data_IF_279505551886
#
_entry.id   IF_279505551886
#
_cell.length_a   1.000
_cell.length_b   1.000
_cell.length_c   1.000
_cell.angle_alpha   90.00
_cell.angle_beta   90.00
_cell.angle_gamma   90.00
#
_symmetry.space_group_name_H-M   'P 1'
#
loop_
_entity.id
_entity.type
_entity.pdbx_description
1 polymer ?
#
# COMPACT_ATOMS: atom_id res chain seq x y z
N UNK A 1 -8.46 15.66 -18.23
CA UNK A 1 -7.32 15.36 -17.19
C UNK A 1 -7.45 15.22 -16.23
N UNK A 2 -7.84 13.97 -15.20
CA UNK A 2 -8.14 13.22 -13.84
C UNK A 2 -7.74 13.95 -12.79
N UNK A 3 -7.95 14.99 -11.90
CA UNK A 3 -7.03 15.71 -11.14
C UNK A 3 -6.32 14.26 -10.15
N UNK A 4 -5.34 14.66 -9.50
CA UNK A 4 -4.60 13.84 -8.66
C UNK A 4 -4.71 14.24 -7.55
N UNK A 5 -6.02 13.70 -6.50
CA UNK A 5 -6.86 14.16 -5.27
C UNK A 5 -6.75 13.07 -4.31
N UNK A 6 -6.29 13.49 -3.00
CA UNK A 6 -6.24 12.81 -1.71
C UNK A 6 -7.10 13.11 -0.43
N UNK A 7 -7.37 13.17 0.57
CA UNK A 7 -7.69 13.47 1.90
C UNK A 7 -9.28 13.29 1.84
N UNK A 8 -9.77 13.20 3.15
CA UNK A 8 -11.48 13.25 3.95
C UNK A 8 -11.76 14.26 4.33
N UNK A 9 -12.79 14.32 3.93
CA UNK A 9 -13.69 15.49 4.47
C UNK A 9 -13.68 15.48 5.86
N UNK A 10 -13.93 16.67 6.68
CA UNK A 10 -13.88 16.71 8.34
C UNK A 10 -14.71 15.89 8.74
N UNK A 11 -15.57 16.02 8.01
CA UNK A 11 -16.81 15.67 8.87
C UNK A 11 -16.73 13.58 8.30
N UNK A 12 -15.85 13.36 7.54
CA UNK A 12 -16.12 11.86 7.08
C UNK A 12 -14.84 11.18 8.49
N UNK A 13 -13.63 12.27 8.66
CA UNK A 13 -12.96 12.02 9.80
C UNK A 13 -13.43 12.20 11.55
N UNK A 14 -14.19 13.03 11.32
CA UNK A 14 -15.41 13.14 12.49
C UNK A 14 -16.29 11.26 13.21
N UNK A 15 -16.94 10.96 11.94
CA UNK A 15 -17.28 10.00 11.71
C UNK A 15 -16.65 8.41 11.50
N UNK A 16 -15.33 8.12 11.13
CA UNK A 16 -14.49 7.54 11.29
C UNK A 16 -13.79 7.56 12.91
N UNK A 17 -13.88 8.54 13.25
CA UNK A 17 -13.31 8.83 15.02
C UNK A 17 -14.70 8.37 16.28
N UNK A 18 -15.72 8.39 15.47
CA UNK A 18 -17.11 8.00 16.36
C UNK A 18 -17.06 6.27 16.64
N UNK A 19 -16.87 5.83 15.33
CA UNK A 19 -16.80 4.52 14.73
C UNK A 19 -15.99 3.52 15.38
N UNK A 20 -14.66 4.50 15.95
CA UNK A 20 -13.49 3.76 16.59
C UNK A 20 -13.45 3.95 18.12
N UNK A 21 -14.56 5.07 18.52
CA UNK A 21 -14.76 5.02 20.12
C UNK A 21 -16.26 4.08 20.15
N UNK A 22 -17.10 3.45 19.58
CA UNK A 22 -17.99 2.79 19.92
C UNK A 22 -17.32 1.30 19.61
N UNK A 23 -15.37 0.89 19.38
CA UNK A 23 -15.18 -0.45 18.95
C UNK A 23 -15.58 -1.25 18.47
N UNK A 24 -16.03 -0.61 17.07
CA UNK A 24 -16.38 -1.40 15.89
C UNK A 24 -15.42 -2.26 15.55
N UNK A 25 -15.42 -3.16 14.37
CA UNK A 25 -14.66 -3.27 13.56
C UNK A 25 -13.47 -2.46 12.69
N UNK A 26 -13.77 -1.33 12.47
CA UNK A 26 -13.02 0.05 12.07
C UNK A 26 -12.35 0.15 13.33
N UNK A 27 -12.05 0.14 14.91
CA UNK A 27 -10.88 0.21 15.84
C UNK A 27 -10.38 -1.62 15.36
N UNK A 28 -10.65 -2.24 15.03
CA UNK A 28 -9.57 -3.28 15.14
C UNK A 28 -9.23 -3.24 14.00
N UNK A 29 -9.19 -3.17 12.67
CA UNK A 29 -8.72 -2.59 11.37
C UNK A 29 -7.86 -1.51 11.81
N UNK A 30 -8.00 -0.58 12.29
CA UNK A 30 -6.67 0.50 12.94
C UNK A 30 -5.61 -0.06 13.63
N UNK A 31 -6.16 -0.86 14.60
CA UNK A 31 -5.26 -0.81 15.50
C UNK A 31 -4.40 -2.11 15.14
N UNK A 32 -5.02 -2.93 14.58
CA UNK A 32 -3.83 -3.95 13.80
C UNK A 32 -2.52 -2.73 12.90
N UNK A 33 -1.36 -3.48 13.62
CA UNK A 33 -0.02 -2.84 13.25
C UNK A 33 0.31 -3.51 12.08
N UNK A 34 -0.20 -5.19 11.74
CA UNK A 34 -0.04 -5.23 10.17
C UNK A 34 -1.19 -4.93 9.22
N UNK A 35 -1.48 -3.79 9.57
CA UNK A 35 -2.78 -3.46 8.43
C UNK A 35 -1.83 -1.80 8.09
N UNK A 36 -2.05 -1.44 6.85
CA UNK A 36 -1.96 -0.09 6.28
C UNK A 36 -3.05 0.81 5.85
N UNK A 37 -3.30 1.38 6.01
CA UNK A 37 -4.53 2.70 5.74
C UNK A 37 -3.84 3.48 4.65
N UNK A 38 -5.06 3.50 3.76
CA UNK A 38 -4.76 4.30 2.86
C UNK A 38 -5.66 5.42 2.20
N UNK A 39 -5.31 6.54 2.80
CA UNK A 39 -6.63 7.94 2.38
C UNK A 39 -6.59 7.88 0.72
N UNK A 40 -7.30 8.06 0.18
CA UNK A 40 -7.93 7.87 -1.21
C UNK A 40 -8.79 9.55 -1.17
N UNK A 41 -9.50 9.50 -2.26
CA UNK A 41 -10.62 10.95 -2.58
C UNK A 41 -11.74 10.52 -1.51
N UNK A 42 -12.02 11.59 -0.52
CA UNK A 42 -13.17 10.83 0.24
C UNK A 42 -13.27 9.33 0.72
N UNK A 43 -12.68 8.56 1.19
CA UNK A 43 -12.69 7.09 1.47
C UNK A 43 -11.11 6.54 1.77
N UNK A 44 -11.59 5.92 2.32
CA UNK A 44 -10.14 5.19 2.63
C UNK A 44 -9.98 3.41 2.49
N UNK A 45 -8.59 2.83 1.86
CA UNK A 45 -8.49 1.27 1.98
C UNK A 45 -7.91 1.27 3.41
N UNK A 46 -8.29 -0.05 3.60
CA UNK A 46 -7.38 -1.03 4.51
C UNK A 46 -6.80 -2.22 3.89
N UNK A 47 -5.36 -2.60 3.97
CA UNK A 47 -4.67 -3.49 3.32
C UNK A 47 -3.73 -3.91 3.96
N UNK A 48 -4.37 -5.85 3.85
CA UNK A 48 -2.91 -6.31 4.33
C UNK A 48 -2.45 -6.69 2.96
N UNK A 49 -0.70 -7.21 2.87
CA UNK A 49 -0.09 -7.76 1.99
C UNK A 49 -0.35 -7.79 0.77
N UNK A 50 -1.05 -6.50 0.35
CA UNK A 50 -1.15 -5.88 -1.15
C UNK A 50 -2.89 -6.44 -0.90
N UNK A 51 -3.43 -6.58 0.07
CA UNK A 51 -4.61 -6.82 -0.54
C UNK A 51 -5.57 -6.10 0.34
N UNK A 52 -6.20 -5.40 -0.58
CA UNK A 52 -7.42 -4.16 -0.01
C UNK A 52 -8.71 -5.00 0.85
N UNK A 53 -8.64 -5.36 2.29
CA UNK A 53 -9.87 -5.89 3.12
C UNK A 53 -11.04 -5.15 3.07
N UNK A 54 -10.88 -3.70 3.30
CA UNK A 54 -11.99 -3.36 3.02
C UNK A 54 -11.46 -1.84 2.36
N UNK A 55 -12.81 -1.27 1.57
CA UNK A 55 -13.05 0.12 1.07
C UNK A 55 -13.67 0.51 2.23
N UNK A 56 -13.34 1.96 3.30
CA UNK A 56 -14.58 2.74 3.55
C UNK A 56 -14.96 3.80 3.40
N UNK A 57 -16.21 4.02 3.00
CA UNK A 57 -16.55 5.37 2.60
C UNK A 57 -17.75 6.36 3.28
N UNK A 58 -18.14 7.47 3.32
CA UNK A 58 -19.48 7.73 3.18
C UNK A 58 -20.01 7.11 2.97
N UNK A 59 -21.03 7.23 4.13
CA UNK A 59 -22.72 6.75 3.37
C UNK A 59 -24.22 8.19 3.98
N UNK A 60 -25.00 7.62 3.40
CA UNK A 60 -26.29 8.14 4.23
C UNK A 60 -26.61 8.29 6.01
N UNK A 61 -26.10 6.76 6.15
CA UNK A 61 -26.01 6.30 7.07
C UNK A 61 -24.99 6.47 7.94
N UNK A 62 -23.64 7.12 7.87
CA UNK A 62 -22.86 7.48 8.39
C UNK A 62 -21.66 6.80 7.30
N UNK A 63 -21.56 5.56 8.14
CA UNK A 63 -19.87 4.99 7.39
C UNK A 63 -20.15 3.77 6.45
N UNK A 64 -19.57 3.25 5.24
CA UNK A 64 -20.24 2.14 4.83
C UNK A 64 -18.70 1.44 4.87
N UNK A 65 -18.44 0.29 4.63
CA UNK A 65 -17.35 -0.53 4.61
C UNK A 65 -17.98 -1.71 3.00
N UNK A 66 -17.05 -1.68 1.90
CA UNK A 66 -16.85 -2.76 1.29
C UNK A 66 -16.02 -3.51 1.39
N UNK A 67 -16.45 -5.06 1.42
CA UNK A 67 -15.49 -5.92 1.94
C UNK A 67 -15.16 -6.98 0.66
N UNK A 68 -14.27 -7.71 -0.28
CA UNK A 68 -14.30 -8.09 -1.21
C UNK A 68 -15.37 -10.02 -0.81
N UNK A 69 -16.31 -10.22 -1.54
CA UNK A 69 -16.85 -11.44 -1.03
C UNK A 69 -15.80 -12.31 -0.71
N UNK A 70 -14.94 -12.88 -1.73
CA UNK A 70 -13.76 -13.89 -1.61
C UNK A 70 -12.86 -13.27 -0.53
N UNK A 71 -12.76 -13.01 0.88
CA UNK A 71 -12.39 -12.51 1.94
C UNK A 71 -13.04 -13.16 3.12
N UNK A 72 -14.43 -13.25 2.96
CA UNK A 72 -15.76 -13.56 4.06
C UNK A 72 -15.75 -15.01 3.88
N UNK A 73 -14.94 -15.61 2.67
CA UNK A 73 -15.12 -17.25 2.68
C UNK A 73 -14.54 -17.99 3.83
N UNK A 74 -15.25 -18.85 4.86
CA UNK A 74 -14.86 -19.40 6.00
C UNK A 74 -13.17 -19.73 5.03
N UNK A 75 -11.84 -19.74 5.84
CA UNK A 75 -11.08 -20.66 6.03
C UNK A 75 -11.28 -22.11 6.65
N UNK A 76 -12.16 -22.22 7.34
CA UNK A 76 -11.73 -23.43 8.16
C UNK A 76 -12.03 -24.69 7.10
N UNK A 77 -13.30 -25.08 6.42
CA UNK A 77 -13.25 -26.08 5.98
C UNK A 77 -11.97 -26.49 4.64
N UNK A 78 -11.15 -25.43 3.97
CA UNK A 78 -10.06 -25.41 3.47
C UNK A 78 -8.86 -26.49 3.67
N UNK A 79 -8.82 -26.48 5.47
CA UNK A 79 -7.18 -27.31 5.89
C UNK A 79 -6.89 -28.16 5.34
N UNK A 80 -8.02 -29.61 5.60
CA UNK A 80 -7.54 -30.70 5.06
C UNK A 80 -7.97 -31.38 3.71
N UNK A 81 -8.49 -30.29 2.57
CA UNK A 81 -9.61 -31.05 1.44
C UNK A 81 -9.59 -29.34 0.77
N UNK A 82 -8.68 -29.13 -0.07
CA UNK A 82 -9.30 -27.65 -1.22
C UNK A 82 -9.84 -28.08 -2.04
N UNK A 83 -10.22 -29.09 -2.36
CA UNK A 83 -11.05 -29.57 -3.46
C UNK A 83 -12.47 -29.85 -2.75
N UNK A 84 -13.21 -29.88 -4.28
CA UNK A 84 -14.77 -30.02 -4.29
C UNK A 84 -14.95 -30.95 -5.15
N UNK A 85 -15.74 -32.23 -4.81
CA UNK A 85 -16.51 -33.53 -5.32
C UNK A 85 -17.23 -33.18 -6.15
N UNK A 86 -16.88 -33.47 -7.11
CA UNK A 86 -18.06 -33.62 -8.96
C UNK A 86 -18.53 -35.02 -9.39
N UNK A 87 -19.30 -35.36 -9.11
CA UNK A 87 -19.69 -36.43 -9.44
C UNK A 87 -19.69 -36.57 -10.60
N UNK A 88 -19.80 -37.65 -11.66
CA UNK A 88 -19.78 -38.46 -12.81
C UNK A 88 -20.67 -37.47 -13.91
N UNK A 89 -22.18 -37.17 -13.35
CA UNK A 89 -23.14 -36.66 -13.71
C UNK A 89 -22.49 -34.83 -13.79
N UNK A 90 -21.77 -34.24 -13.37
CA UNK A 90 -21.20 -32.76 -13.54
C UNK A 90 -22.02 -32.04 -12.34
N UNK A 91 -22.54 -32.85 -10.97
CA UNK A 91 -23.37 -32.46 -10.06
C UNK A 91 -21.90 -32.16 -8.90
N UNK A 92 -22.08 -30.82 -8.17
CA UNK A 92 -20.94 -30.67 -7.41
C UNK A 92 -21.40 -30.88 -5.74
N UNK A 93 -21.03 -31.55 -5.53
CA UNK A 93 -21.14 -31.86 -3.89
C UNK A 93 -20.90 -30.99 -2.91
N UNK A 94 -22.27 -29.75 -2.51
CA UNK A 94 -22.08 -28.55 -1.73
C UNK A 94 -22.01 -29.21 -0.18
N UNK A 95 -22.14 -30.23 -0.05
CA UNK A 95 -22.41 -30.89 1.56
C UNK A 95 -21.21 -30.13 2.54
N UNK A 96 -19.97 -30.15 1.80
CA UNK A 96 -19.10 -29.49 2.87
C UNK A 96 -19.09 -28.07 2.62
N UNK A 97 -19.36 -27.07 1.82
CA UNK A 97 -19.76 -25.60 1.66
C UNK A 97 -20.46 -25.17 2.07
N UNK A 98 -21.83 -25.64 1.94
CA UNK A 98 -23.19 -25.39 2.84
C UNK A 98 -23.04 -24.40 3.85
N UNK A 99 -23.79 -23.28 3.74
CA UNK A 99 -23.77 -22.38 4.78
C UNK A 99 -22.48 -21.59 5.36
N UNK A 100 -21.85 -22.29 5.81
CA UNK A 100 -20.51 -22.28 6.11
C UNK A 100 -19.39 -21.21 5.28
N UNK A 101 -19.77 -21.45 3.75
CA UNK A 101 -18.71 -20.65 3.03
C UNK A 101 -18.57 -19.10 3.26
N UNK A 102 -19.87 -18.50 4.20
CA UNK A 102 -19.84 -17.07 4.55
C UNK A 102 -20.30 -17.28 6.31
N UNK A 103 -19.25 -17.22 6.80
CA UNK A 103 -19.45 -17.89 8.38
C UNK A 103 -20.14 -16.94 9.15
N UNK A 104 -20.27 -15.35 8.83
CA UNK A 104 -20.66 -14.13 9.52
C UNK A 104 -21.75 -12.88 9.28
N UNK A 105 -22.43 -12.76 10.12
CA UNK A 105 -23.45 -11.72 9.92
C UNK A 105 -22.40 -10.43 10.03
N UNK A 106 -21.36 -10.44 10.37
CA UNK A 106 -20.39 -9.24 10.89
C UNK A 106 -19.00 -9.74 10.34
N UNK A 107 -18.23 -8.49 10.38
CA UNK A 107 -16.62 -8.67 10.17
C UNK A 107 -15.79 -8.88 11.05
N UNK A 108 -14.85 -10.02 10.43
CA UNK A 108 -13.89 -10.37 11.59
C UNK A 108 -12.54 -9.89 10.98
N UNK A 109 -11.41 -9.29 11.73
CA UNK A 109 -10.62 -8.71 10.68
C UNK A 109 -9.23 -10.13 10.23
N UNK A 110 -9.69 -10.52 11.81
CA UNK A 110 -8.50 -11.91 11.76
C UNK A 110 -9.01 -12.77 10.96
N UNK A 111 -9.92 -13.23 10.73
CA UNK A 111 -11.36 -13.85 9.61
C UNK A 111 -10.23 -13.53 7.95
N UNK A 112 -10.30 -11.81 7.64
CA UNK A 112 -10.37 -11.35 6.59
C UNK A 112 -8.54 -11.68 5.94
N UNK A 113 -7.98 -11.57 7.57
CA UNK A 113 -6.45 -11.19 6.83
C UNK A 113 -6.04 -12.69 6.49
N UNK A 114 -6.45 -13.66 7.38
CA UNK A 114 -6.17 -15.62 6.78
C UNK A 114 -6.48 -15.46 5.74
N UNK A 115 -7.50 -15.33 4.86
CA UNK A 115 -7.80 -15.80 3.64
C UNK A 115 -7.43 -14.64 2.96
N UNK A 116 -7.38 -13.33 2.78
CA UNK A 116 -6.71 -12.25 2.08
C UNK A 116 -5.37 -12.74 1.87
N UNK A 117 -4.09 -13.16 3.29
CA UNK A 117 -2.86 -13.38 2.87
C UNK A 117 -2.76 -15.20 1.59
N UNK A 118 -3.29 -15.58 1.79
CA UNK A 118 -3.65 -16.81 0.44
C UNK A 118 -3.11 -16.38 -0.85
N UNK A 119 -4.08 -14.95 -1.06
CA UNK A 119 -4.07 -14.42 -2.48
C UNK A 119 -2.85 -13.20 -2.43
N UNK A 120 -1.67 -13.00 -1.43
CA UNK A 120 -1.02 -12.32 -1.55
C UNK A 120 0.26 -12.94 -2.49
N UNK A 121 0.93 -12.29 -3.31
CA UNK A 121 2.12 -12.67 -4.26
C UNK A 121 3.31 -12.01 -3.03
N UNK A 122 4.43 -12.52 -3.46
CA UNK A 122 5.69 -12.43 -2.83
C UNK A 122 6.18 -10.70 -3.00
N UNK A 123 5.96 -9.95 -4.68
CA UNK A 123 6.12 -8.29 -4.16
C UNK A 123 5.07 -7.64 -3.00
N UNK A 124 3.88 -8.34 -3.12
CA UNK A 124 3.29 -7.32 -2.81
C UNK A 124 2.82 -7.63 -1.16
N UNK A 125 3.62 -8.82 -1.03
CA UNK A 125 3.68 -9.26 0.26
C UNK A 125 5.27 -8.11 0.98
N UNK A 126 6.09 -8.09 0.17
CA UNK A 126 7.49 -7.66 0.24
C UNK A 126 7.29 -5.67 0.38
N UNK A 127 6.29 -5.16 -0.83
CA UNK A 127 5.59 -3.83 -0.21
C UNK A 127 5.03 -3.63 0.71
N UNK A 128 3.91 -4.33 1.39
CA UNK A 128 3.17 -4.37 2.57
C UNK A 128 4.09 -4.24 3.67
N UNK A 129 5.17 -5.03 3.82
CA UNK A 129 6.15 -5.37 5.06
C UNK A 129 7.37 -4.20 4.66
N UNK A 130 7.36 -3.24 4.07
CA UNK A 130 8.00 -2.13 4.23
C UNK A 130 7.15 -1.14 4.18
N UNK A 131 6.14 -1.09 3.71
CA UNK A 131 4.76 0.08 4.39
C UNK A 131 4.72 0.26 5.80
N UNK A 132 4.29 -0.98 6.46
CA UNK A 132 4.28 -0.88 7.90
C UNK A 132 5.33 -0.88 8.71
N UNK A 133 6.80 -0.52 8.26
CA UNK A 133 7.77 -0.02 9.14
C UNK A 133 7.69 1.41 9.59
N UNK A 134 7.26 1.61 10.93
CA UNK A 134 7.47 2.80 11.44
C UNK A 134 8.29 3.67 11.04
N UNK A 135 9.44 3.28 10.93
CA UNK A 135 10.48 3.98 10.40
C UNK A 135 10.91 4.43 8.90
N UNK A 136 9.86 4.02 8.49
CA UNK A 136 9.83 4.38 6.62
C UNK A 136 8.63 5.68 6.43
N UNK A 137 8.52 6.14 7.16
CA UNK A 137 7.19 7.10 7.18
C UNK A 137 6.38 6.81 6.41
N UNK A 138 5.85 5.82 5.21
CA UNK A 138 5.18 5.48 4.56
C UNK A 138 3.97 6.28 4.88
N UNK A 139 3.23 7.38 3.80
CA UNK A 139 1.95 7.79 3.93
C UNK A 139 0.81 7.05 3.00
N UNK A 140 1.68 6.23 1.89
CA UNK A 140 0.15 6.05 0.79
C UNK A 140 1.41 4.87 0.01
N UNK A 141 0.18 3.84 -0.25
CA UNK A 141 0.46 2.69 -0.98
C UNK A 141 -0.52 2.12 -2.41
N UNK A 142 -0.11 1.62 -3.33
CA UNK A 142 -1.30 1.48 -4.33
C UNK A 142 -1.76 2.70 -4.99
N UNK A 143 -0.49 3.80 -5.09
CA UNK A 143 -1.08 4.85 -5.70
C UNK A 143 -1.48 5.14 -7.39
N UNK A 144 -2.92 5.41 -7.50
CA UNK A 144 -3.04 5.60 -8.81
C UNK A 144 -2.70 6.43 -9.25
N UNK A 145 -1.95 6.89 -10.48
CA UNK A 145 -1.70 8.23 -10.73
C UNK A 145 -2.58 7.71 -12.76
N UNK A 146 -3.21 8.96 -13.41
CA UNK A 146 -3.54 9.06 -14.21
C UNK A 146 -3.52 9.99 -15.65
N UNK A 147 -3.51 10.00 -16.70
CA UNK A 147 -3.25 11.39 -17.43
C UNK A 147 -5.07 10.88 -18.38
N UNK A 148 -5.95 10.51 -17.61
CA UNK A 148 -7.67 10.17 -18.50
C UNK A 148 -7.59 8.70 -19.51
N UNK A 149 -6.49 8.09 -19.82
CA UNK A 149 -6.94 7.25 -20.76
C UNK A 149 -5.99 5.62 -19.72
N UNK A 150 -5.19 5.75 -19.33
CA UNK A 150 -4.46 4.16 -18.33
C UNK A 150 -4.55 5.01 -16.78
N UNK A 151 -4.89 4.25 -15.54
CA UNK A 151 -4.16 4.36 -14.32
C UNK A 151 -3.30 3.39 -14.41
N UNK A 152 -2.28 4.08 -13.93
CA UNK A 152 -0.61 3.84 -13.45
C UNK A 152 -0.68 3.94 -12.16
N UNK A 153 0.05 2.50 -11.30
CA UNK A 153 0.41 2.55 -10.19
C UNK A 153 1.50 2.87 -9.76
N UNK A 154 1.85 3.66 -9.10
CA UNK A 154 3.34 3.41 -8.01
C UNK A 154 3.32 2.60 -6.40
N UNK A 155 4.26 1.88 -6.59
CA UNK A 155 4.02 0.72 -5.33
C UNK A 155 3.49 2.12 -3.77
N UNK A 156 4.62 2.73 -3.14
CA UNK A 156 4.91 3.37 -2.16
C UNK A 156 5.29 5.25 -1.96
N UNK A 157 4.59 5.34 -1.40
CA UNK A 157 5.09 7.46 -1.27
C UNK A 157 5.17 7.31 0.50
N UNK A 158 6.54 7.96 0.22
CA UNK A 158 6.81 8.28 2.02
C UNK A 158 7.41 9.35 2.19
N UNK A 159 7.19 9.91 3.03
CA UNK A 159 8.10 10.83 3.66
C UNK A 159 9.86 11.18 3.93
N UNK A 160 10.63 12.04 3.81
CA UNK A 160 11.73 12.29 4.34
C UNK A 160 12.10 13.89 3.96
N UNK A 161 12.98 13.62 5.19
CA UNK A 161 13.58 15.00 5.74
C UNK A 161 14.91 15.09 4.18
N UNK A 162 14.66 16.60 3.99
CA UNK A 162 15.67 16.38 2.83
C UNK A 162 15.89 17.87 3.23
N UNK A 163 17.41 18.14 4.16
CA UNK A 163 17.92 19.54 4.84
C UNK A 163 16.22 20.39 5.52
N UNK A 164 16.23 21.36 4.88
CA UNK A 164 15.34 22.10 5.22
C UNK A 164 13.72 22.16 4.50
N UNK A 165 13.74 21.19 3.71
CA UNK A 165 12.04 20.72 3.49
C UNK A 165 12.27 19.45 3.84
N UNK A 166 10.39 18.80 3.83
CA UNK A 166 10.22 17.32 3.62
C UNK A 166 9.86 17.10 2.10
N UNK A 167 10.39 15.99 1.70
CA UNK A 167 9.85 15.51 0.46
C UNK A 167 8.91 14.10 1.08
N UNK A 168 7.75 14.14 -0.34
CA UNK A 168 6.94 13.52 -0.83
C UNK A 168 8.16 12.27 -1.67
N UNK A 169 8.57 11.30 -1.41
CA UNK A 169 9.09 10.51 -2.27
C UNK A 169 8.22 9.09 -2.81
N UNK A 170 8.52 9.35 -3.85
CA UNK A 170 7.33 8.28 -4.59
C UNK A 170 8.40 6.56 -4.67
N UNK A 171 8.03 5.39 -4.59
CA UNK A 171 8.98 4.46 -4.90
C UNK A 171 8.20 3.05 -5.83
N UNK A 172 8.91 2.85 -6.63
CA UNK A 172 8.30 1.67 -7.02
C UNK A 172 9.51 0.22 -6.44
N UNK A 173 8.75 -0.66 -6.38
CA UNK A 173 9.40 -2.31 -5.40
C UNK A 173 9.67 -3.44 -6.48
N UNK A 174 10.22 -3.84 -6.62
CA UNK A 174 10.35 -4.96 -7.50
C UNK A 174 10.84 -6.24 -6.40
N UNK A 175 10.52 -7.54 -6.60
CA UNK A 175 11.34 -8.83 -5.85
C UNK A 175 12.01 -8.59 -7.07
N UNK A 176 13.32 -9.46 -6.53
CA UNK A 176 14.70 -9.25 -7.35
C UNK A 176 14.44 -10.33 -8.53
N UNK A 177 13.67 -11.41 -7.86
CA UNK A 177 13.00 -12.25 -8.91
C UNK A 177 12.36 -11.98 -10.21
N UNK A 178 11.19 -10.50 -9.98
CA UNK A 178 10.70 -9.96 -11.38
C UNK A 178 12.08 -10.08 -12.19
N UNK A 179 11.58 -9.88 -13.40
CA UNK A 179 11.48 -10.28 -15.17
C UNK A 179 11.61 -8.57 -14.92
N UNK A 180 10.82 -7.57 -14.86
CA UNK A 180 11.15 -5.77 -15.51
C UNK A 180 12.53 -5.08 -14.85
N UNK A 181 13.21 -6.38 -14.09
CA UNK A 181 13.89 -5.69 -13.47
C UNK A 181 15.33 -5.67 -14.79
N UNK A 182 15.21 -6.66 -15.62
CA UNK A 182 16.40 -7.21 -16.30
C UNK A 182 15.71 -6.99 -18.00
N UNK A 183 16.68 -6.76 -18.82
CA UNK A 183 16.20 -6.65 -20.28
C UNK A 183 17.49 -6.38 -20.87
N UNK A 184 17.64 -6.75 -22.31
CA UNK A 184 19.16 -6.52 -23.01
C UNK A 184 19.32 -5.07 -23.38
N UNK A 185 18.29 -4.50 -24.21
CA UNK A 185 17.77 -2.98 -23.94
C UNK A 185 17.84 -2.33 -22.36
N UNK A 186 16.40 -1.40 -22.84
CA UNK A 186 16.06 -0.31 -21.23
C UNK A 186 15.15 -1.87 -20.83
N UNK A 187 15.42 -1.68 -19.29
CA UNK A 187 14.09 -2.92 -18.69
C UNK A 187 12.73 -1.85 -18.25
N UNK A 188 12.01 -2.92 -18.21
CA UNK A 188 10.74 -2.33 -18.39
C UNK A 188 10.21 -1.41 -16.79
N UNK A 189 11.43 -1.91 -16.42
CA UNK A 189 11.07 -1.26 -14.54
C UNK A 189 11.39 0.81 -14.74
N UNK A 190 12.36 0.77 -15.64
CA UNK A 190 12.56 2.12 -15.82
C UNK A 190 11.58 3.16 -16.52
N UNK A 191 11.28 2.51 -17.61
CA UNK A 191 10.12 2.88 -18.50
C UNK A 191 8.83 3.35 -17.47
N UNK A 192 8.76 2.46 -16.44
CA UNK A 192 7.44 2.59 -15.77
C UNK A 192 7.30 4.13 -14.34
N UNK A 193 9.09 4.00 -13.94
CA UNK A 193 9.68 5.01 -13.46
C UNK A 193 9.59 5.99 -13.70
N UNK A 194 10.43 6.58 -15.28
CA UNK A 194 10.19 7.58 -15.84
C UNK A 194 8.90 7.68 -16.49
N UNK A 195 7.81 7.48 -16.37
CA UNK A 195 6.59 7.59 -16.66
C UNK A 195 5.58 8.30 -15.72
N UNK A 196 6.18 7.43 -14.24
CA UNK A 196 5.50 7.70 -13.18
C UNK A 196 5.85 9.00 -12.79
N UNK A 197 7.58 9.53 -13.12
CA UNK A 197 8.41 10.66 -12.70
C UNK A 197 7.51 11.76 -13.52
N UNK A 198 7.14 11.48 -14.88
CA UNK A 198 6.26 12.90 -15.66
C UNK A 198 5.13 13.37 -14.95
N UNK A 199 3.96 12.19 -14.86
CA UNK A 199 3.26 12.32 -14.29
C UNK A 199 2.56 13.01 -12.49
N UNK A 200 4.09 12.40 -12.28
CA UNK A 200 4.14 13.16 -10.93
C UNK A 200 4.27 14.98 -11.31
N UNK A 201 5.18 15.17 -11.77
CA UNK A 201 5.74 16.30 -12.07
C UNK A 201 4.45 17.24 -12.50
N UNK A 202 3.84 16.65 -13.94
CA UNK A 202 2.81 17.28 -14.22
C UNK A 202 1.72 17.96 -13.56
N UNK A 203 1.74 17.11 -11.81
CA UNK A 203 0.14 17.12 -11.17
C UNK A 203 0.90 17.92 -9.68
N UNK A 204 2.00 17.90 -9.97
CA UNK A 204 3.14 18.61 -8.92
C UNK A 204 2.11 19.19 -7.66
N UNK A 205 1.32 20.28 -8.06
CA UNK A 205 0.97 20.92 -7.15
C UNK A 205 -0.39 20.24 -6.56
N UNK A 206 -0.87 20.04 -7.46
CA UNK A 206 -2.03 18.49 -6.71
C UNK A 206 -1.44 17.60 -6.06
N UNK A 207 -0.44 17.14 -5.83
CA UNK A 207 0.24 15.52 -5.25
C UNK A 207 0.48 15.87 -4.18
N UNK A 208 1.38 17.65 -3.89
CA UNK A 208 1.77 18.36 -2.61
C UNK A 208 0.44 18.43 -1.84
N UNK A 209 -0.50 19.19 -2.73
CA UNK A 209 -1.95 19.91 -1.76
C UNK A 209 -3.00 18.33 -1.44
N UNK A 210 -2.48 17.14 -1.85
CA UNK A 210 -3.06 16.16 -1.68
C UNK A 210 -2.64 15.58 -0.48
N UNK A 211 -0.80 15.34 -0.35
CA UNK A 211 -0.50 14.95 0.78
C UNK A 211 -0.41 15.84 1.96
N UNK A 212 -0.28 16.95 1.95
CA UNK A 212 -0.47 17.67 3.14
C UNK A 212 -2.03 17.05 3.70
N UNK A 213 -2.98 17.30 3.15
CA UNK A 213 -4.23 17.15 3.27
C UNK A 213 -4.29 15.45 4.13
N UNK A 214 -3.12 14.61 3.19
CA UNK A 214 -3.36 13.15 3.79
C UNK A 214 -2.75 13.20 5.32
N UNK A 215 -1.45 14.08 5.22
CA UNK A 215 -1.00 14.63 6.56
C UNK A 215 -1.82 15.04 7.68
N UNK A 216 -2.34 15.79 7.65
CA UNK A 216 -3.36 16.26 8.37
C UNK A 216 -4.27 15.27 8.74
N UNK A 217 -5.21 14.55 7.80
CA UNK A 217 -6.05 13.47 8.33
C UNK A 217 -5.09 12.30 9.31
N UNK A 218 -4.31 12.00 8.87
CA UNK A 218 -3.31 10.69 9.53
C UNK A 218 -3.30 11.57 10.85
N UNK A 219 -3.28 12.48 10.95
CA UNK A 219 -2.65 13.14 12.23
C UNK A 219 -4.20 13.60 13.62
N UNK A 220 -5.00 13.31 12.83
CA UNK A 220 -6.39 13.54 13.29
C UNK A 220 -7.40 12.57 13.26
N UNK A 221 -7.19 11.21 12.90
CA UNK A 221 -7.64 10.08 13.01
C UNK A 221 -7.21 9.31 13.81
N UNK A 222 -8.26 8.81 15.10
CA UNK A 222 -8.03 7.90 15.78
C UNK A 222 -7.82 6.65 15.34
N UNK A 223 -6.80 5.97 16.52
CA UNK A 223 -6.67 4.55 16.48
C UNK A 223 -5.24 3.96 15.30
N UNK A 224 -4.97 5.18 14.54
CA UNK A 224 -4.11 4.82 13.88
C UNK A 224 -3.08 5.66 14.60
N UNK A 225 -1.53 4.42 14.98
CA UNK A 225 -0.05 4.88 16.16
C UNK A 225 0.85 5.11 14.52
N UNK A 226 0.42 6.71 15.24
CA UNK A 226 2.56 7.34 14.26
C UNK A 226 3.14 7.21 15.52
N UNK A 227 4.51 6.82 15.18
CA UNK A 227 5.59 6.62 16.15
C UNK A 227 6.96 7.17 15.27
N UNK A 228 7.62 7.09 16.11
CA UNK A 228 8.99 7.47 15.15
C UNK A 228 9.37 8.65 14.44
N UNK A 229 10.34 8.01 13.18
CA UNK A 229 10.08 9.27 12.05
C UNK A 229 9.09 9.63 11.15
N UNK A 230 8.06 8.67 11.09
CA UNK A 230 6.41 9.21 10.86
C UNK A 230 5.82 10.03 11.50
N UNK A 231 5.48 10.09 12.87
CA UNK A 231 5.04 10.93 13.72
C UNK A 231 5.70 12.37 13.34
N UNK A 232 7.26 12.39 13.21
CA UNK A 232 7.87 13.70 13.18
C UNK A 232 7.46 14.16 12.07
N UNK A 233 7.80 13.40 11.08
CA UNK A 233 7.58 14.16 9.53
C UNK A 233 6.14 14.34 9.11
N UNK A 234 5.03 14.00 9.82
CA UNK A 234 3.81 14.33 9.67
C UNK A 234 3.20 15.76 10.51
N UNK A 235 4.29 15.82 11.54
CA UNK A 235 4.10 16.79 12.66
C UNK A 235 4.60 18.28 12.01
N UNK A 236 6.06 17.89 11.41
CA UNK A 236 6.22 18.89 10.83
C UNK A 236 5.89 19.55 9.71
N UNK A 237 4.81 19.21 8.79
CA UNK A 237 4.21 18.94 7.75
C UNK A 237 2.78 19.67 8.13
N UNK A 238 2.14 18.70 9.34
CA UNK A 238 1.19 19.61 9.47
C UNK A 238 1.15 21.48 10.32
N UNK A 239 1.63 21.38 11.32
CA UNK A 239 2.45 22.81 11.75
C UNK A 239 3.26 23.05 10.88
N UNK A 240 3.44 22.84 9.65
CA UNK A 240 4.41 24.03 9.02
C UNK A 240 5.73 24.61 9.30
N UNK A 241 5.91 23.71 9.74
CA UNK A 241 7.53 23.60 10.43
C UNK A 241 8.39 23.49 9.63
N UNK A 242 8.54 22.88 8.38
CA UNK A 242 9.18 22.69 7.12
C UNK A 242 8.20 22.70 6.21
N UNK A 243 8.90 23.29 4.77
CA UNK A 243 7.98 23.27 3.64
C UNK A 243 7.68 21.14 3.22
N UNK A 244 6.45 21.50 2.61
CA UNK A 244 6.46 20.11 1.93
C UNK A 244 6.95 20.58 0.40
N UNK A 245 7.75 19.48 -0.13
CA UNK A 245 7.39 19.64 -1.70
C UNK A 245 7.80 17.76 -2.61
N UNK A 246 7.58 17.77 -3.10
CA UNK A 246 7.79 16.81 -4.38
C UNK A 246 9.54 16.23 -4.50
N UNK A 247 9.51 15.25 -4.37
CA UNK A 247 10.71 14.28 -5.11
C UNK A 247 10.06 14.14 -6.45
N UNK A 248 11.00 14.81 -7.42
CA UNK A 248 10.45 14.81 -8.94
C UNK A 248 11.04 13.58 -9.36
N UNK A 249 11.83 12.31 -8.92
CA UNK A 249 12.32 11.50 -9.75
C UNK A 249 11.71 10.33 -8.52
N UNK A 250 10.64 9.31 -8.54
CA UNK A 250 10.95 8.18 -8.01
C UNK A 250 12.04 7.49 -8.22
N UNK A 251 11.74 6.32 -6.97
CA UNK A 251 13.02 5.20 -6.43
C UNK A 251 12.63 4.43 -6.75
N UNK A 252 14.13 3.54 -6.95
CA UNK A 252 13.85 2.10 -7.18
C UNK A 252 14.13 1.52 -5.84
N UNK A 253 13.33 0.51 -5.25
CA UNK A 253 13.11 -0.85 -4.18
C UNK A 253 13.59 -2.22 -4.66
N UNK A 254 14.41 -2.85 -4.50
CA UNK A 254 14.52 -3.87 -4.81
C UNK A 254 15.10 -4.78 -3.43
N UNK A 255 14.09 -6.06 -3.33
CA UNK A 255 14.47 -6.64 -2.18
C UNK A 255 14.18 -8.42 -2.25
N UNK A 256 14.11 -9.73 -1.58
CA UNK A 256 14.54 -10.63 -1.96
C UNK A 256 15.56 -11.33 -2.45
N UNK A 257 16.16 -11.04 -2.32
CA UNK A 257 17.80 -11.99 -2.42
C UNK A 257 18.41 -12.18 -1.50
N UNK A 258 19.60 -13.19 -1.53
CA UNK A 258 20.71 -13.25 -0.59
C UNK A 258 21.85 -12.31 -0.79
N UNK A 259 22.99 -12.93 -0.22
CA UNK A 259 24.22 -12.05 -0.10
C UNK A 259 24.99 -12.65 -0.98
N UNK A 260 24.91 -13.81 -2.14
CA UNK A 260 25.76 -14.11 -3.19
C UNK A 260 24.65 -13.87 -4.19
N UNK A 261 23.98 -13.52 -3.83
CA UNK A 261 23.10 -12.71 -5.08
C UNK A 261 23.66 -11.55 -5.08
N UNK A 262 23.65 -10.47 -4.29
CA UNK A 262 24.13 -9.34 -3.54
C UNK A 262 25.44 -8.96 -4.33
N UNK A 263 26.22 -9.88 -4.13
CA UNK A 263 27.61 -9.45 -4.56
C UNK A 263 27.68 -9.88 -5.96
N UNK A 264 26.60 -10.83 -6.43
CA UNK A 264 26.66 -11.31 -7.92
C UNK A 264 26.05 -10.61 -9.13
N UNK A 265 24.85 -11.23 -8.87
CA UNK A 265 24.07 -10.31 -10.32
C UNK A 265 23.60 -8.97 -9.85
N UNK A 266 22.99 -8.72 -9.14
CA UNK A 266 22.57 -7.73 -8.43
C UNK A 266 23.39 -6.62 -8.27
N UNK A 267 24.26 -6.88 -7.81
CA UNK A 267 25.02 -5.50 -8.02
C UNK A 267 25.59 -4.78 -9.30
N UNK A 268 25.53 -5.62 -10.21
CA UNK A 268 25.83 -5.84 -11.79
C UNK A 268 25.10 -4.55 -11.99
N UNK A 269 23.32 -5.79 -11.93
CA UNK A 269 22.19 -4.61 -12.67
C UNK A 269 21.87 -3.52 -11.64
N UNK A 270 22.04 -3.11 -10.61
CA UNK A 270 21.90 -2.36 -10.17
C UNK A 270 23.01 -0.87 -10.30
N UNK A 271 24.20 -1.33 -10.90
CA UNK A 271 25.26 -0.87 -11.71
C UNK A 271 24.96 -0.56 -12.72
N UNK A 272 24.04 -0.95 -13.68
CA UNK A 272 23.84 -0.66 -15.03
C UNK A 272 22.47 0.23 -14.91
N UNK A 273 21.48 -0.04 -13.69
CA UNK A 273 20.30 0.86 -13.41
C UNK A 273 20.74 2.42 -13.07
N UNK A 274 21.64 2.57 -12.15
CA UNK A 274 22.26 3.91 -11.53
C UNK A 274 23.03 4.11 -12.67
N UNK A 275 24.06 3.59 -13.09
CA UNK A 275 24.87 4.69 -14.13
C UNK A 275 24.20 4.71 -16.00
N UNK A 276 23.80 4.13 -16.22
CA UNK A 276 23.17 3.90 -17.55
C UNK A 276 21.97 4.93 -17.53
N UNK A 277 20.75 4.48 -16.47
CA UNK A 277 19.56 4.86 -16.59
C UNK A 277 19.40 5.83 -15.81
N UNK A 278 20.47 6.19 -14.59
CA UNK A 278 20.58 7.01 -13.51
C UNK A 278 19.27 7.17 -12.80
N UNK A 279 18.48 6.01 -12.36
CA UNK A 279 17.86 5.82 -11.72
C UNK A 279 18.64 5.48 -10.01
N UNK A 280 18.11 6.04 -8.92
CA UNK A 280 18.23 6.43 -7.66
C UNK A 280 17.41 4.76 -6.97
N UNK A 281 18.17 4.00 -6.34
CA UNK A 281 17.64 2.77 -6.11
C UNK A 281 18.38 2.60 -4.93
N UNK A 282 17.55 1.24 -3.64
CA UNK A 282 17.99 1.35 -2.19
C UNK A 282 17.21 -0.20 -2.70
N UNK A 283 18.46 -1.30 -2.39
CA UNK A 283 17.97 -3.05 -2.05
C UNK A 283 18.32 -3.54 -0.71
N UNK A 284 17.64 -4.21 -0.14
CA UNK A 284 17.73 -5.04 0.82
C UNK A 284 17.57 -6.89 0.59
N UNK A 285 17.91 -7.40 1.04
CA UNK A 285 17.62 -8.73 1.16
C UNK A 285 16.40 -9.47 1.28
N UNK A 286 16.06 -8.71 3.12
CA UNK A 286 14.85 -9.09 3.06
C UNK A 286 14.01 -7.82 3.31
N UNK A 287 12.95 -7.25 3.01
CA UNK A 287 12.05 -6.83 2.91
C UNK A 287 11.60 -5.56 3.90
N UNK A 288 11.84 -6.31 5.41
CA UNK A 288 12.07 -6.08 6.65
C UNK A 288 12.85 -4.96 7.09
N UNK A 289 14.00 -5.14 6.39
CA UNK A 289 15.37 -4.08 6.53
C UNK A 289 15.52 -3.27 5.44
N UNK A 290 14.45 -3.32 4.63
CA UNK A 290 14.59 -1.85 3.49
C UNK A 290 14.17 -0.21 4.29
N UNK A 291 15.07 0.67 4.21
CA UNK A 291 14.68 1.87 4.88
C UNK A 291 14.61 2.53 3.53
N UNK A 292 13.63 3.59 3.73
CA UNK A 292 13.39 4.48 2.69
C UNK A 292 13.96 5.98 3.24
N UNK A 293 14.01 6.17 4.27
CA UNK A 293 14.68 7.51 4.70
C UNK A 293 16.39 8.06 4.03
N UNK A 294 17.30 6.90 3.83
CA UNK A 294 18.66 7.01 3.39
C UNK A 294 18.88 8.22 2.33
#
# INVERSE_FOLDING_TARGET
MSEFKRGLKDDFVSKLNELYGEGTWWKEMVNDADTFVAIRDNYVNVYYRGASLARVEPSADGVKAHVHYKYLLDPAPWRDDEYVRVDKEGEIDWGRLGQKSFPADSIDVRALKAVAGNYAGEEKTGVHKIAVIPDNAVVDVEIAISDGSRARRVDIAALVYAGDVVEVRFFEAKAFSNSELRAKGIPDVVEQIEAYGKLLNENRDEVVRSYRTVCDNLANLKGLYLSGPRQSLINAVVHAEKPLVLDEEPWLVVFGFDDDQRRGRLERELKKLGEVHKLKAVARGDAKNVRLTS
#
